data_IF_121859780247
#
_entry.id   IF_121859780247
#
_cell.length_a   1.000
_cell.length_b   1.000
_cell.length_c   1.000
_cell.angle_alpha   90.00
_cell.angle_beta   90.00
_cell.angle_gamma   90.00
#
_symmetry.space_group_name_H-M   'P 1'
#
loop_
_entity.id
_entity.type
_entity.pdbx_description
1 polymer ?
#
# COMPACT_ATOMS: atom_id res chain seq x y z
N UNK A 1 -1.48 4.06 31.52
CA UNK A 1 -2.46 4.19 30.54
C UNK A 1 -0.77 4.98 29.16
N UNK A 2 0.16 3.58 29.02
CA UNK A 2 1.26 3.90 28.38
C UNK A 2 0.90 4.31 26.68
N UNK A 3 1.28 5.38 26.16
CA UNK A 3 0.12 5.76 24.48
C UNK A 3 1.57 4.62 24.09
N UNK A 4 1.33 3.53 23.69
CA UNK A 4 2.02 2.37 22.39
C UNK A 4 1.88 3.42 21.20
N UNK A 5 2.99 4.64 21.21
CA UNK A 5 2.79 5.03 19.66
C UNK A 5 3.52 3.43 18.98
N UNK A 6 3.16 3.32 18.12
CA UNK A 6 2.66 2.12 17.32
C UNK A 6 3.29 2.72 16.23
N UNK A 7 4.67 3.28 15.90
CA UNK A 7 5.28 3.28 14.89
C UNK A 7 5.13 2.34 14.01
N UNK A 8 3.97 2.79 12.92
CA UNK A 8 3.69 2.26 11.71
C UNK A 8 5.20 1.77 10.90
N UNK A 9 5.94 0.71 11.33
CA UNK A 9 6.66 -0.40 10.87
C UNK A 9 6.38 -0.57 9.66
N UNK A 10 6.26 -0.08 8.53
CA UNK A 10 6.31 -0.59 7.10
C UNK A 10 6.29 -2.15 6.63
N UNK A 11 5.32 -2.46 7.41
CA UNK A 11 5.78 -4.21 7.61
C UNK A 11 5.77 -5.05 6.19
N UNK A 12 6.73 -5.53 6.11
CA UNK A 12 6.91 -6.42 5.01
C UNK A 12 5.60 -7.37 4.23
N UNK A 13 5.07 -7.53 5.25
CA UNK A 13 3.50 -8.40 5.64
C UNK A 13 2.71 -7.61 4.90
N UNK A 14 2.59 -6.43 4.82
CA UNK A 14 1.71 -5.81 4.28
C UNK A 14 1.10 -6.53 2.33
N UNK A 15 2.44 -6.79 1.56
CA UNK A 15 2.17 -7.66 0.29
C UNK A 15 1.86 -9.13 0.30
N UNK A 16 2.24 -9.18 1.90
CA UNK A 16 2.37 -11.03 1.98
C UNK A 16 0.70 -10.91 1.71
N UNK A 17 -0.02 -10.89 2.51
CA UNK A 17 -1.65 -10.69 2.41
C UNK A 17 -2.24 -10.63 1.33
N UNK A 18 -2.12 -9.73 0.18
CA UNK A 18 -2.33 -9.49 -0.91
C UNK A 18 -2.54 -10.87 -1.97
N UNK A 19 -3.42 -10.39 -2.79
CA UNK A 19 -3.81 -11.47 -4.03
C UNK A 19 -2.70 -11.38 -4.96
N UNK A 20 -1.54 -12.62 -5.88
CA UNK A 20 -0.64 -12.30 -6.30
C UNK A 20 -0.93 -11.22 -7.62
N UNK A 21 -1.93 -10.69 -8.12
CA UNK A 21 -2.62 -10.11 -9.08
C UNK A 21 -2.34 -7.88 -8.68
N UNK A 22 -2.87 -8.33 -7.34
CA UNK A 22 -2.38 -7.04 -6.21
C UNK A 22 -1.58 -6.72 -6.36
N UNK A 23 -0.55 -7.67 -5.60
CA UNK A 23 1.04 -7.55 -5.53
C UNK A 23 1.58 -7.10 -6.29
N UNK A 24 1.56 -7.87 -7.94
CA UNK A 24 2.05 -7.19 -8.74
C UNK A 24 2.01 -5.73 -8.98
N UNK A 25 0.64 -5.52 -9.14
CA UNK A 25 0.34 -3.92 -9.52
C UNK A 25 0.92 -3.28 -8.41
N UNK A 26 0.59 -3.45 -7.43
CA UNK A 26 0.77 -2.16 -6.53
C UNK A 26 2.84 -2.23 -6.33
N UNK A 27 3.03 -3.20 -6.90
CA UNK A 27 5.02 -3.08 -7.69
C UNK A 27 4.68 -2.04 -8.41
N UNK A 28 4.02 -2.22 -9.46
CA UNK A 28 3.99 -1.51 -10.53
C UNK A 28 3.74 0.02 -10.32
N UNK A 29 2.82 0.13 -8.97
CA UNK A 29 2.46 1.33 -8.81
C UNK A 29 3.55 2.49 -7.78
N UNK A 30 3.71 0.78 -6.60
CA UNK A 30 4.86 1.52 -5.94
C UNK A 30 6.30 2.10 -6.55
N UNK A 31 6.44 1.85 -7.99
CA UNK A 31 7.51 1.78 -8.51
C UNK A 31 7.42 3.35 -9.38
N UNK A 32 6.23 3.72 -9.57
CA UNK A 32 5.84 4.76 -10.55
C UNK A 32 5.23 5.96 -9.77
N UNK A 33 4.91 4.95 -8.15
CA UNK A 33 4.40 6.22 -7.47
C UNK A 33 5.70 7.45 -6.99
N UNK A 34 5.84 9.27 -6.84
CA UNK A 34 6.55 10.07 -6.62
C UNK A 34 6.48 10.52 -5.69
N UNK A 35 7.30 10.95 -4.99
CA UNK A 35 6.63 11.75 -3.05
C UNK A 35 6.07 12.53 -3.14
N UNK A 36 5.38 13.20 -4.00
CA UNK A 36 4.30 14.25 -4.44
C UNK A 36 2.80 13.68 -4.34
N UNK A 37 2.70 12.65 -4.91
CA UNK A 37 1.34 11.68 -5.26
C UNK A 37 1.30 11.08 -3.74
N UNK A 38 2.17 10.49 -2.33
CA UNK A 38 1.85 10.20 -1.29
C UNK A 38 1.41 11.55 -0.28
N UNK A 39 0.08 10.74 0.35
CA UNK A 39 -0.64 11.57 1.04
C UNK A 39 0.71 12.00 2.37
N UNK A 40 0.83 12.99 3.15
CA UNK A 40 1.28 13.30 4.58
C UNK A 40 1.20 12.55 5.47
N UNK A 41 1.81 11.43 5.94
CA UNK A 41 1.71 10.42 6.90
C UNK A 41 1.28 9.25 6.24
N UNK A 42 1.70 8.72 4.56
CA UNK A 42 1.75 7.36 4.58
C UNK A 42 2.77 7.56 3.90
N UNK A 43 2.92 5.84 3.36
CA UNK A 43 3.86 5.54 3.04
C UNK A 43 3.41 5.20 1.02
N UNK A 44 4.88 5.33 0.45
CA UNK A 44 4.37 4.52 -0.92
C UNK A 44 4.05 3.32 -0.88
N UNK A 45 4.55 2.55 -0.14
CA UNK A 45 3.94 1.00 0.10
C UNK A 45 2.25 0.83 0.12
N UNK A 46 2.01 1.76 1.24
CA UNK A 46 0.72 1.63 1.83
C UNK A 46 0.18 2.52 0.88
N UNK A 47 0.40 3.67 -0.15
CA UNK A 47 -0.78 4.40 -1.11
C UNK A 47 -0.50 3.14 -2.59
N UNK A 48 0.38 2.29 -2.29
CA UNK A 48 0.86 1.63 -3.81
C UNK A 48 -0.35 0.46 -3.56
N UNK A 49 -0.65 -0.33 -2.34
CA UNK A 49 -1.21 -1.65 -2.30
C UNK A 49 -2.37 -0.65 -1.68
N UNK A 50 -3.22 0.40 -1.47
CA UNK A 50 -4.52 0.95 -1.76
C UNK A 50 -5.22 0.98 -3.27
N UNK A 51 -4.05 1.66 -3.86
CA UNK A 51 -4.49 1.81 -5.45
C UNK A 51 -4.33 0.42 -6.04
N UNK A 52 -3.92 -0.66 -5.90
CA UNK A 52 -3.84 -1.62 -6.91
C UNK A 52 -5.08 -2.80 -6.24
N UNK A 53 -5.29 -2.34 -4.92
CA UNK A 53 -7.14 -2.85 -4.31
C UNK A 53 -7.79 -2.39 -4.95
N UNK A 54 -7.84 -0.93 -5.18
CA UNK A 54 -9.36 -0.09 -5.72
C UNK A 54 -9.27 -0.52 -7.56
N UNK A 55 -8.40 -0.75 -7.59
CA UNK A 55 -8.29 -1.43 -9.23
C UNK A 55 -8.57 -2.60 -9.47
N UNK A 56 -7.93 -3.60 -8.59
CA UNK A 56 -8.66 -4.99 -8.66
C UNK A 56 -9.86 -5.25 -8.13
N UNK A 57 -10.69 -4.24 -7.34
CA UNK A 57 -12.04 -4.15 -6.83
C UNK A 57 -13.05 -3.65 -8.26
N UNK A 58 -12.08 -2.76 -8.61
CA UNK A 58 -12.76 -2.54 -10.22
C UNK A 58 -13.06 -3.39 -10.97
N UNK A 59 -11.75 -4.46 -11.32
CA UNK A 59 -12.36 -5.84 -12.13
C UNK A 59 -12.83 -6.73 -11.65
N UNK A 60 -13.48 -6.64 -10.32
CA UNK A 60 -14.23 -7.65 -10.10
C UNK A 60 -15.80 -7.48 -10.23
N UNK A 61 -15.83 -5.81 -10.21
CA UNK A 61 -17.30 -5.37 -10.45
C UNK A 61 -17.80 -5.80 -11.54
#
# INVERSE_FOLDING_TARGET
>A
MDMETDQKVDNPESFGKLLPQVREKAMEIAATLSAQDIPKGSSVTAEAIRRAEEWFTELEG
#
